data_IF_036141767944
#
_entry.id   IF_036141767944
#
_cell.length_a   1.000
_cell.length_b   1.000
_cell.length_c   1.000
_cell.angle_alpha   90.00
_cell.angle_beta   90.00
_cell.angle_gamma   90.00
#
_symmetry.space_group_name_H-M   'P 1'
#
loop_
_entity.id
_entity.type
_entity.pdbx_description
1 polymer ?
#
# COMPACT_ATOMS: atom_id res chain seq x y z
N UNK A 1 -9.38 -6.43 -17.74
CA UNK A 1 -9.45 -5.94 -19.27
C UNK A 1 -9.23 -4.60 -19.31
N UNK A 2 -8.11 -4.19 -19.26
CA UNK A 2 -8.17 -2.55 -19.65
C UNK A 2 -9.53 -1.27 -19.61
N UNK A 3 -9.47 -0.84 -18.44
CA UNK A 3 -10.68 0.01 -18.67
C UNK A 3 -10.71 1.71 -19.91
N UNK A 4 -9.50 1.21 -20.42
CA UNK A 4 -9.38 2.42 -21.77
C UNK A 4 -8.61 0.96 -22.69
N UNK A 5 -9.48 1.32 -23.67
CA UNK A 5 -8.77 0.73 -25.25
C UNK A 5 -7.86 0.96 -25.66
N UNK A 6 -6.76 -0.22 -25.73
CA UNK A 6 -5.16 0.02 -25.88
C UNK A 6 -4.53 0.71 -25.52
N UNK A 7 -5.02 1.33 -24.08
CA UNK A 7 -3.87 2.04 -23.36
C UNK A 7 -3.88 1.21 -22.12
N UNK A 8 -2.71 1.35 -21.52
CA UNK A 8 -2.46 0.85 -19.87
C UNK A 8 -2.17 1.82 -19.23
N UNK A 9 -3.25 1.71 -18.02
CA UNK A 9 -3.81 2.20 -17.10
C UNK A 9 -2.80 2.17 -15.67
N UNK A 10 -2.62 3.21 -15.17
CA UNK A 10 -1.53 3.31 -13.61
C UNK A 10 -1.93 4.16 -13.06
N UNK A 11 -2.68 3.85 -12.08
CA UNK A 11 -3.24 4.52 -10.72
C UNK A 11 -1.86 4.74 -9.98
N UNK A 12 -1.55 6.20 -9.11
CA UNK A 12 -0.49 6.29 -8.93
C UNK A 12 -0.37 6.90 -7.25
N UNK A 13 -1.98 6.94 -7.00
CA UNK A 13 -2.15 7.21 -5.16
C UNK A 13 -2.62 5.92 -4.93
N UNK A 14 -1.70 5.05 -4.55
CA UNK A 14 -2.69 3.57 -4.03
C UNK A 14 -2.14 3.11 -2.61
N UNK A 15 -2.56 3.11 -1.86
CA UNK A 15 -2.29 2.87 -0.08
C UNK A 15 -2.47 1.81 0.11
N UNK A 16 -1.21 1.10 1.07
CA UNK A 16 -1.01 -0.20 1.66
C UNK A 16 -0.65 0.08 2.99
N UNK A 17 -0.77 -0.53 3.78
CA UNK A 17 -0.40 -0.51 5.44
C UNK A 17 0.47 -1.81 5.51
N UNK A 18 1.98 -1.25 6.25
CA UNK A 18 2.63 -2.20 6.81
C UNK A 18 2.09 -2.48 7.97
N UNK A 19 2.02 -3.71 8.53
CA UNK A 19 1.87 -3.99 9.92
C UNK A 19 2.70 -3.96 11.16
N UNK A 20 4.27 -3.53 10.65
CA UNK A 20 5.48 -2.82 11.46
C UNK A 20 5.01 -1.28 11.81
N UNK A 21 4.44 -0.59 10.62
CA UNK A 21 4.35 0.80 10.23
C UNK A 21 3.03 1.03 11.48
N UNK A 22 2.13 0.29 11.17
CA UNK A 22 0.87 0.56 12.03
C UNK A 22 0.52 0.52 13.54
N UNK A 23 1.57 -0.58 13.93
CA UNK A 23 1.97 -0.96 15.41
C UNK A 23 2.33 0.12 16.15
N UNK A 24 2.72 1.63 15.60
CA UNK A 24 3.20 2.27 16.76
C UNK A 24 2.09 3.62 16.19
N UNK A 25 1.23 3.27 15.41
CA UNK A 25 0.06 4.53 15.88
C UNK A 25 -0.76 4.49 16.95
N UNK A 26 -0.88 5.91 17.46
CA UNK A 26 -1.53 5.50 18.45
C UNK A 26 -2.72 7.36 18.58
N UNK A 27 -3.56 6.60 19.81
CA UNK A 27 -4.96 7.93 19.69
C UNK A 27 -5.87 7.82 18.43
N UNK A 28 -5.68 9.08 17.71
CA UNK A 28 -6.43 9.05 16.68
C UNK A 28 -6.33 8.01 15.34
N UNK A 29 -5.13 7.82 15.17
CA UNK A 29 -4.68 7.32 13.92
C UNK A 29 -4.86 5.74 14.23
N UNK A 30 -4.52 5.03 15.73
CA UNK A 30 -4.99 3.73 15.92
C UNK A 30 -6.09 3.29 15.78
N UNK A 31 -6.53 3.95 15.57
CA UNK A 31 -8.51 4.38 15.33
C UNK A 31 -9.20 4.82 14.01
N UNK A 32 -8.79 5.32 13.47
CA UNK A 32 -8.57 5.44 12.19
C UNK A 32 -8.37 4.68 10.59
N UNK A 33 -9.30 4.29 9.84
CA UNK A 33 -8.90 3.21 8.64
C UNK A 33 -10.34 1.85 8.53
N UNK A 34 -10.68 1.89 9.86
CA UNK A 34 -12.16 1.02 10.49
C UNK A 34 -12.01 -0.38 9.40
N UNK A 35 -13.12 -0.61 8.56
CA UNK A 35 -13.31 -1.50 7.35
C UNK A 35 -12.27 -1.26 5.66
N UNK A 36 -11.90 0.10 6.02
CA UNK A 36 -10.89 0.33 5.33
C UNK A 36 -8.88 -0.35 5.29
N UNK A 37 -9.16 -0.89 6.93
CA UNK A 37 -7.75 -1.06 7.20
C UNK A 37 -7.50 -2.12 6.89
N UNK A 38 -8.42 -3.44 6.53
CA UNK A 38 -8.65 -4.94 6.25
C UNK A 38 -7.81 -4.66 4.63
N UNK A 39 -8.67 -3.71 4.17
CA UNK A 39 -8.25 -3.78 2.66
C UNK A 39 -7.05 -3.53 2.30
N UNK A 40 -6.17 -2.43 3.03
CA UNK A 40 -5.25 -1.66 3.12
C UNK A 40 -3.95 -2.70 3.21
N UNK A 41 -4.64 -3.79 4.76
CA UNK A 41 -3.13 -4.88 4.88
C UNK A 41 -3.63 -5.70 3.91
N UNK A 42 -4.74 -6.02 3.08
CA UNK A 42 -4.37 -7.24 1.86
C UNK A 42 -3.95 -6.69 0.51
N UNK A 43 -2.75 -7.55 0.18
CA UNK A 43 -1.90 -6.61 -0.96
C UNK A 43 -1.51 -7.71 -2.11
N UNK A 44 -2.60 -8.78 -1.51
CA UNK A 44 -2.19 -10.21 -2.86
C UNK A 44 -3.51 -10.06 -3.58
N UNK A 45 -4.32 -11.08 -3.26
CA UNK A 45 -4.91 -11.86 -4.53
C UNK A 45 -6.46 -10.82 -3.95
N UNK A 46 -6.92 -10.33 -3.56
CA UNK A 46 -8.36 -9.15 -3.05
C UNK A 46 -7.95 -8.25 -4.04
N UNK A 47 -6.62 -7.47 -4.12
CA UNK A 47 -5.83 -6.44 -4.27
C UNK A 47 -5.95 -6.58 -6.01
N UNK A 48 -5.06 -7.65 -6.89
CA UNK A 48 -5.18 -8.24 -7.91
C UNK A 48 -6.60 -8.21 -8.52
N UNK A 49 -7.58 -8.92 -7.63
CA UNK A 49 -8.93 -9.26 -8.50
C UNK A 49 -9.74 -7.64 -8.43
N UNK A 50 -9.47 -6.78 -7.57
CA UNK A 50 -10.21 -5.54 -7.49
C UNK A 50 -9.69 -4.38 -8.61
N UNK A 51 -8.35 -5.26 -8.96
CA UNK A 51 -7.13 -4.22 -10.28
C UNK A 51 -8.28 -4.83 -11.53
N UNK A 52 -8.57 -6.05 -11.16
CA UNK A 52 -9.20 -6.74 -12.84
C UNK A 52 -10.33 -6.05 -12.78
N UNK A 53 -10.97 -6.44 -12.14
CA UNK A 53 -12.68 -5.86 -12.13
C UNK A 53 -12.90 -4.19 -12.20
N UNK A 54 -11.62 -3.67 -11.93
CA UNK A 54 -11.99 -2.13 -12.28
C UNK A 54 -10.95 -1.98 -13.45
N UNK A 55 -10.18 -2.79 -14.48
CA UNK A 55 -9.55 -2.93 -15.40
C UNK A 55 -8.56 -1.74 -15.08
N UNK A 56 -7.65 -1.99 -14.09
CA UNK A 56 -6.05 -1.24 -13.56
C UNK A 56 -5.18 -2.04 -14.37
N UNK A 57 -4.55 -1.56 -15.00
CA UNK A 57 -3.09 -2.25 -15.21
C UNK A 57 -2.22 -2.44 -14.11
N UNK A 58 -1.60 -1.25 -13.99
CA UNK A 58 -0.71 -1.21 -12.94
C UNK A 58 -1.29 -0.76 -11.38
N UNK A 59 -0.96 -0.92 -10.49
CA UNK A 59 -0.62 0.80 -8.95
C UNK A 59 0.61 0.94 -8.69
N UNK A 60 0.74 2.10 -8.90
CA UNK A 60 2.29 2.34 -7.70
C UNK A 60 1.73 2.49 -6.36
N UNK A 61 2.26 1.37 -5.31
CA UNK A 61 1.84 1.75 -4.31
C UNK A 61 2.79 2.93 -2.85
N UNK A 62 2.30 3.22 -2.43
CA UNK A 62 2.61 3.97 -1.16
C UNK A 62 2.07 3.39 0.25
N UNK A 63 3.20 3.88 1.23
CA UNK A 63 2.22 3.29 2.74
C UNK A 63 1.23 4.78 2.83
N UNK A 64 0.44 4.06 3.63
CA UNK A 64 -1.19 5.16 3.77
C UNK A 64 -0.35 6.05 4.95
N UNK A 65 -1.12 7.02 5.04
CA UNK A 65 -0.90 8.15 6.01
C UNK A 65 -1.18 7.95 8.05
N UNK A 66 -0.71 8.21 8.42
CA UNK A 66 0.78 9.09 8.19
C UNK A 66 1.73 8.65 8.57
N UNK A 67 1.82 7.82 7.73
CA UNK A 67 3.24 6.55 7.68
C UNK A 67 4.24 6.70 8.85
N UNK A 68 5.21 7.01 8.86
CA UNK A 68 6.35 7.32 9.90
C UNK A 68 6.75 8.75 10.23
N UNK A 69 5.34 9.95 9.97
CA UNK A 69 5.72 11.35 9.75
C UNK A 69 6.09 11.95 11.29
N UNK A 70 5.12 10.86 12.22
CA UNK A 70 4.96 11.48 13.28
C UNK A 70 5.92 10.55 14.51
N UNK A 71 6.52 9.51 14.22
CA UNK A 71 7.77 9.23 15.00
C UNK A 71 8.73 10.31 14.95
N UNK A 72 9.98 9.89 16.23
CA UNK A 72 10.67 10.81 16.36
C UNK A 72 11.81 10.24 15.12
N UNK A 73 12.85 10.75 14.99
CA UNK A 73 13.97 9.96 14.07
C UNK A 73 14.58 9.32 14.90
N UNK A 74 15.00 8.72 15.60
CA UNK A 74 15.69 7.34 16.20
C UNK A 74 14.88 6.17 16.01
N UNK A 75 13.34 5.94 15.83
CA UNK A 75 12.54 5.03 15.38
C UNK A 75 11.71 5.22 13.61
N UNK A 76 11.63 6.44 13.51
CA UNK A 76 11.05 6.54 11.72
C UNK A 76 11.96 6.52 10.93
N UNK A 77 13.40 6.62 11.02
CA UNK A 77 14.48 6.10 10.39
C UNK A 77 14.70 4.31 9.70
N UNK A 78 14.68 3.65 10.98
CA UNK A 78 14.65 2.31 10.64
C UNK A 78 13.12 1.85 10.05
N UNK A 79 12.11 2.33 10.58
CA UNK A 79 10.98 1.44 10.52
C UNK A 79 11.08 1.79 8.98
N UNK A 80 10.92 2.95 8.46
CA UNK A 80 10.81 3.53 7.15
C UNK A 80 11.74 2.61 5.79
N UNK A 81 12.84 2.46 6.64
CA UNK A 81 13.55 1.31 5.86
C UNK A 81 12.82 0.09 5.68
N UNK A 82 12.25 -0.49 6.90
CA UNK A 82 11.82 -1.62 7.00
C UNK A 82 10.59 -1.71 5.86
N UNK A 83 10.00 -0.32 5.82
CA UNK A 83 8.68 -0.61 5.08
C UNK A 83 8.81 -0.61 3.71
N UNK A 84 10.11 -0.09 3.45
CA UNK A 84 10.27 -0.08 1.91
C UNK A 84 11.02 -1.04 1.32
N UNK A 85 11.62 -1.87 2.46
CA UNK A 85 11.98 -3.55 2.19
C UNK A 85 10.76 -4.18 1.71
N UNK A 86 9.84 -4.09 2.73
CA UNK A 86 8.15 -5.14 2.81
C UNK A 86 7.51 -4.71 1.48
N UNK A 87 7.64 -3.18 1.19
CA UNK A 87 7.05 -2.72 -0.02
C UNK A 87 7.51 -3.65 -1.53
N UNK A 88 8.92 -3.40 -1.33
CA UNK A 88 9.86 -3.83 -2.33
C UNK A 88 9.17 -5.59 -2.62
N UNK A 89 8.73 -6.28 -1.42
CA UNK A 89 8.30 -8.05 -1.27
C UNK A 89 6.90 -7.85 -1.78
N UNK A 90 6.46 -6.75 -1.78
CA UNK A 90 4.74 -6.91 -1.60
C UNK A 90 5.11 -6.87 -3.76
N UNK A 91 5.84 -5.37 -4.28
CA UNK A 91 5.97 -5.46 -5.67
C UNK A 91 6.22 -6.66 -6.27
N UNK A 92 7.45 -7.15 -5.79
CA UNK A 92 8.12 -8.79 -6.71
C UNK A 92 7.17 -9.44 -6.67
N UNK A 93 6.10 -9.95 -5.56
CA UNK A 93 5.49 -11.12 -6.12
C UNK A 93 3.93 -10.54 -7.25
N UNK A 94 4.11 -9.61 -7.60
CA UNK A 94 3.36 -9.23 -8.90
C UNK A 94 4.06 -8.40 -9.67
N UNK A 95 5.02 -7.84 -10.38
CA UNK A 95 6.16 -6.83 -11.02
C UNK A 95 5.65 -6.53 -11.90
N UNK A 96 4.81 -7.26 -12.34
CA UNK A 96 3.85 -6.66 -13.66
C UNK A 96 3.05 -5.73 -13.47
N UNK A 97 2.09 -5.93 -12.14
CA UNK A 97 0.97 -5.25 -11.80
C UNK A 97 1.41 -4.21 -10.72
N UNK A 98 2.04 -4.65 -9.69
CA UNK A 98 2.33 -3.58 -8.49
C UNK A 98 3.93 -2.87 -8.75
N UNK A 99 3.90 -1.93 -8.54
CA UNK A 99 5.24 -1.00 -8.81
C UNK A 99 5.38 0.01 -6.77
#
# INVERSE_FOLDING_TARGET
>A
VSILVDQRVIAIEEHYYDPNVISHYTGVDARTGGFVKDSLLEVGDRRIKSMDDSGIDVQVLSHGAPSTQRMDANTGIPVAKAANDYLFEICQANPQRLA
#
